data_IF_949625214292
#
_entry.id   IF_949625214292
#
_cell.length_a   1.000
_cell.length_b   1.000
_cell.length_c   1.000
_cell.angle_alpha   90.00
_cell.angle_beta   90.00
_cell.angle_gamma   90.00
#
_symmetry.space_group_name_H-M   'P 1'
#
loop_
_entity.id
_entity.type
_entity.pdbx_description
1 polymer ?
#
# COMPACT_ATOMS: atom_id res chain seq x y z
N UNK A 1 -24.46 -0.39 -23.45
CA UNK A 1 -25.11 -1.20 -22.45
C UNK A 1 -23.69 -2.33 -22.34
N UNK A 2 -23.31 -2.49 -21.06
CA UNK A 2 -23.75 -2.78 -20.18
C UNK A 2 -22.16 -2.45 -19.15
N UNK A 3 -22.54 -1.90 -18.18
CA UNK A 3 -21.52 -2.07 -16.83
C UNK A 3 -22.20 -1.60 -15.90
N UNK A 4 -23.11 -2.15 -15.03
CA UNK A 4 -23.90 -1.64 -14.08
C UNK A 4 -23.09 -2.39 -13.07
N UNK A 5 -22.76 -1.44 -12.21
CA UNK A 5 -22.10 -0.87 -10.60
C UNK A 5 -22.48 -2.74 -10.31
N UNK A 6 -22.11 -3.41 -9.90
CA UNK A 6 -22.41 -4.32 -8.66
C UNK A 6 -22.81 -3.87 -7.47
N UNK A 7 -23.96 -4.47 -7.07
CA UNK A 7 -24.52 -3.95 -5.60
C UNK A 7 -23.07 -3.99 -4.45
N UNK A 8 -23.17 -2.57 -3.85
CA UNK A 8 -21.83 -2.71 -2.91
C UNK A 8 -22.28 -3.62 -1.82
N UNK A 9 -20.92 -4.75 -1.14
CA UNK A 9 -21.85 -5.44 -0.57
C UNK A 9 -21.91 -4.99 1.32
N UNK A 10 -22.59 -5.47 2.25
CA UNK A 10 -22.52 -5.13 3.79
C UNK A 10 -21.17 -4.86 4.30
N UNK A 11 -20.16 -5.97 3.54
CA UNK A 11 -18.89 -5.64 3.99
C UNK A 11 -17.83 -4.11 3.84
N UNK A 12 -18.38 -3.91 2.26
CA UNK A 12 -17.62 -2.83 1.55
C UNK A 12 -18.32 -1.59 2.42
N UNK A 13 -19.83 -1.76 2.56
CA UNK A 13 -20.22 -0.19 3.54
C UNK A 13 -19.83 -0.51 5.00
N UNK A 14 -19.38 -1.42 5.40
CA UNK A 14 -18.86 -1.10 6.84
C UNK A 14 -17.53 -1.12 6.98
N UNK A 15 -16.43 -0.95 5.97
CA UNK A 15 -15.46 -1.23 5.57
C UNK A 15 -15.40 0.19 5.26
N UNK A 16 -16.32 1.10 4.50
CA UNK A 16 -16.27 2.33 4.18
C UNK A 16 -16.22 3.27 5.86
N UNK A 17 -17.16 2.90 6.23
CA UNK A 17 -17.80 3.86 7.77
C UNK A 17 -16.69 3.35 8.29
N UNK A 18 -16.07 2.27 8.51
CA UNK A 18 -14.69 1.84 9.66
C UNK A 18 -13.72 3.48 9.03
N UNK A 19 -13.55 3.23 7.69
CA UNK A 19 -12.47 4.41 7.07
C UNK A 19 -13.10 6.09 7.27
N UNK A 20 -13.90 6.30 7.11
CA UNK A 20 -14.49 7.31 7.45
C UNK A 20 -14.38 7.71 9.08
N UNK A 21 -15.07 7.06 10.20
CA UNK A 21 -14.66 7.32 11.25
C UNK A 21 -12.98 7.28 11.78
N UNK A 22 -12.29 6.81 11.13
CA UNK A 22 -10.74 6.90 11.50
C UNK A 22 -10.55 8.27 10.87
N UNK A 23 -10.86 8.09 9.59
CA UNK A 23 -10.36 9.67 8.96
C UNK A 23 -10.78 10.91 9.61
N UNK A 24 -11.82 11.17 10.36
CA UNK A 24 -12.19 12.02 11.15
C UNK A 24 -11.90 12.10 12.44
N UNK A 25 -11.54 11.14 13.42
CA UNK A 25 -10.90 11.11 14.54
C UNK A 25 -9.37 11.33 14.33
N UNK A 26 -8.63 10.92 13.04
CA UNK A 26 -7.58 11.69 12.81
C UNK A 26 -7.24 13.30 12.26
N UNK A 27 -8.53 13.44 11.93
CA UNK A 27 -7.96 15.15 11.80
C UNK A 27 -8.48 15.92 12.93
N UNK A 28 -9.38 15.42 13.60
CA UNK A 28 -9.81 15.78 14.99
C UNK A 28 -8.67 15.80 15.96
N UNK A 29 -7.90 14.72 15.79
CA UNK A 29 -6.74 14.31 16.96
C UNK A 29 -5.08 15.10 16.64
N UNK A 30 -5.11 14.84 15.27
CA UNK A 30 -3.90 15.66 14.65
C UNK A 30 -3.74 16.50 13.76
N UNK A 31 -5.26 17.07 13.35
CA UNK A 31 -4.81 18.37 12.50
C UNK A 31 -4.80 18.30 11.07
N UNK A 32 -3.96 19.17 10.31
CA UNK A 32 -3.66 19.16 9.13
C UNK A 32 -2.65 18.79 9.05
N UNK A 33 -2.27 17.85 8.92
CA UNK A 33 -0.74 17.27 9.09
C UNK A 33 -0.89 16.74 7.08
N UNK A 34 0.84 16.23 6.42
CA UNK A 34 0.70 15.82 5.46
C UNK A 34 0.95 14.27 5.63
N UNK A 35 1.21 13.32 4.57
CA UNK A 35 1.60 12.31 4.57
C UNK A 35 2.82 11.32 5.36
N UNK A 36 3.49 12.36 5.75
CA UNK A 36 4.22 11.88 5.55
C UNK A 36 5.00 11.37 7.40
N UNK A 37 4.25 11.55 8.16
CA UNK A 37 4.10 11.40 9.90
C UNK A 37 3.17 9.13 9.70
N UNK A 38 2.40 9.69 8.96
CA UNK A 38 1.61 8.24 9.09
C UNK A 38 2.81 7.28 8.02
N UNK A 39 3.27 7.15 7.43
CA UNK A 39 4.09 7.00 6.63
C UNK A 39 5.47 6.41 7.24
N UNK A 40 6.17 7.31 7.83
CA UNK A 40 6.82 7.02 8.64
C UNK A 40 6.48 6.34 10.07
N UNK A 41 5.28 6.22 10.12
CA UNK A 41 4.47 4.98 11.48
C UNK A 41 4.20 3.80 10.71
N UNK A 42 3.97 3.71 9.76
CA UNK A 42 3.72 2.34 8.84
C UNK A 42 4.69 1.40 9.13
N UNK A 43 5.95 2.28 8.95
CA UNK A 43 7.61 1.51 8.98
C UNK A 43 7.27 1.16 10.26
N UNK A 44 6.78 1.74 10.88
CA UNK A 44 7.44 0.63 12.73
C UNK A 44 6.16 -0.36 12.94
N UNK A 45 4.61 -0.05 12.27
CA UNK A 45 3.64 -1.23 12.61
C UNK A 45 4.11 -2.19 11.63
N UNK A 46 4.96 -2.00 10.52
CA UNK A 46 5.09 -3.40 9.34
C UNK A 46 6.38 -4.15 10.10
N UNK A 47 7.09 -3.60 11.47
CA UNK A 47 7.57 -4.58 12.60
C UNK A 47 7.46 -5.30 13.17
N UNK A 48 5.94 -4.46 13.70
CA UNK A 48 5.33 -5.10 14.84
C UNK A 48 4.55 -6.54 14.54
N UNK A 49 3.90 -5.99 13.05
CA UNK A 49 3.20 -7.38 12.28
C UNK A 49 3.74 -8.16 12.14
N UNK A 50 4.92 -8.27 11.53
CA UNK A 50 6.22 -9.33 11.23
C UNK A 50 6.58 -9.94 12.39
N UNK A 51 6.71 -9.20 13.96
CA UNK A 51 7.24 -9.75 15.10
C UNK A 51 5.48 -10.71 15.26
N UNK A 52 4.47 -10.37 15.31
CA UNK A 52 3.45 -11.04 15.52
C UNK A 52 2.43 -11.10 14.57
N UNK A 53 2.71 -11.70 13.44
CA UNK A 53 1.98 -12.09 12.34
C UNK A 53 0.42 -12.25 12.64
N UNK A 54 -0.36 -13.16 13.69
CA UNK A 54 -0.89 -13.50 14.55
C UNK A 54 -1.99 -12.54 15.19
N UNK A 55 -1.51 -11.76 15.37
CA UNK A 55 -2.32 -10.52 16.19
C UNK A 55 -2.93 -9.56 14.52
N UNK A 56 -3.87 -9.49 15.01
CA UNK A 56 -4.87 -9.15 14.03
C UNK A 56 -5.33 -7.14 13.98
N UNK A 57 -5.04 -6.76 14.94
CA UNK A 57 -4.40 -5.23 15.33
C UNK A 57 -3.63 -4.53 14.57
N UNK A 58 -2.32 -5.94 14.64
CA UNK A 58 -0.80 -4.43 13.85
C UNK A 58 -1.28 -4.44 12.59
N UNK A 59 -2.15 -5.81 11.72
CA UNK A 59 -2.57 -5.08 10.43
C UNK A 59 -3.85 -4.15 10.36
N UNK A 60 -4.54 -4.22 11.50
CA UNK A 60 -5.58 -2.89 11.30
C UNK A 60 -4.73 -1.56 11.41
N UNK A 61 -3.53 -1.26 12.09
CA UNK A 61 -2.73 -0.15 12.08
C UNK A 61 -2.29 0.26 10.86
N UNK A 62 -1.52 -0.81 10.64
CA UNK A 62 -1.13 -0.58 8.66
C UNK A 62 -2.05 -0.45 8.04
N UNK A 63 -3.43 -1.03 7.90
CA UNK A 63 -3.92 -0.36 7.25
C UNK A 63 -4.88 1.03 7.19
N UNK A 64 -4.90 0.91 8.46
CA UNK A 64 -5.13 2.76 8.78
C UNK A 64 -4.00 3.85 8.42
N UNK A 65 -2.86 3.54 8.92
CA UNK A 65 -2.13 4.73 8.37
C UNK A 65 -1.56 4.25 6.84
N UNK A 66 -1.87 3.93 6.44
CA UNK A 66 -1.61 3.59 5.04
C UNK A 66 -2.94 4.81 4.21
N UNK A 67 -4.43 4.26 4.91
CA UNK A 67 -5.77 5.00 4.29
C UNK A 67 -5.59 6.78 4.69
N UNK A 68 -4.97 7.12 5.84
CA UNK A 68 -4.53 8.69 6.40
C UNK A 68 -3.62 9.07 5.48
N UNK A 69 -2.56 8.21 4.92
CA UNK A 69 -1.64 9.02 4.13
C UNK A 69 -1.78 9.13 2.81
N UNK A 70 -2.79 8.29 2.11
CA UNK A 70 -3.28 8.71 1.21
C UNK A 70 -4.39 9.59 1.00
N UNK A 71 -5.17 9.64 1.78
CA UNK A 71 -6.23 10.62 1.99
C UNK A 71 -5.42 11.95 2.51
N UNK A 72 -4.85 12.47 3.21
CA UNK A 72 -4.12 13.46 3.04
C UNK A 72 -2.86 14.43 1.76
N UNK A 73 -2.87 12.86 0.95
CA UNK A 73 -2.23 13.22 -0.27
C UNK A 73 -3.08 13.85 -1.18
N UNK A 74 -4.47 13.50 -1.19
CA UNK A 74 -5.86 13.46 -1.98
C UNK A 74 -5.26 12.44 -2.95
N UNK A 75 -5.05 11.45 -3.21
CA UNK A 75 -5.30 10.00 -3.55
C UNK A 75 -6.05 9.31 -3.47
N UNK A 76 -7.05 9.28 -4.17
CA UNK A 76 -8.59 8.48 -4.75
C UNK A 76 -8.35 7.10 -4.54
N UNK A 77 -9.31 6.24 -4.29
CA UNK A 77 -9.67 4.95 -4.33
C UNK A 77 -8.96 4.77 -5.75
N UNK A 78 -9.96 5.51 -6.88
CA UNK A 78 -9.83 5.36 -8.28
C UNK A 78 -8.13 5.54 -8.74
N UNK A 79 -7.28 6.54 -7.97
CA UNK A 79 -6.50 6.46 -9.20
C UNK A 79 -5.16 6.10 -8.12
N UNK A 80 -5.45 5.47 -6.98
CA UNK A 80 -4.45 4.32 -6.19
C UNK A 80 -4.66 3.05 -7.06
N UNK A 81 -5.89 2.97 -7.48
CA UNK A 81 -6.48 1.03 -7.74
C UNK A 81 -5.89 1.42 -9.25
N UNK A 82 -5.76 2.20 -9.93
CA UNK A 82 -5.04 2.44 -11.28
C UNK A 82 -3.63 2.17 -11.51
N UNK A 83 -3.27 3.08 -10.03
CA UNK A 83 -1.66 3.04 -10.39
C UNK A 83 -0.87 1.37 -9.63
N UNK A 84 -1.89 0.95 -8.69
CA UNK A 84 -1.87 -0.38 -8.55
C UNK A 84 -1.61 -1.49 -9.62
N UNK A 85 -2.78 -1.31 -10.51
CA UNK A 85 -2.75 -1.83 -11.91
C UNK A 85 -1.38 -1.74 -12.73
N UNK A 86 -1.26 -0.63 -13.18
CA UNK A 86 0.22 -0.41 -13.70
C UNK A 86 1.28 -0.45 -12.49
N UNK A 87 1.37 -1.10 -11.51
CA UNK A 87 2.80 -1.17 -10.79
C UNK A 87 2.23 -3.25 -11.08
N UNK A 88 1.59 -3.74 -10.65
CA UNK A 88 1.17 -4.88 -11.01
C UNK A 88 1.57 -5.42 -12.60
N UNK A 89 1.63 -5.14 -13.48
CA UNK A 89 1.84 -5.52 -14.75
C UNK A 89 3.59 -4.96 -14.73
N UNK A 90 3.98 -3.80 -14.35
CA UNK A 90 5.37 -3.89 -14.23
C UNK A 90 6.39 -4.68 -13.51
N UNK A 91 5.64 -5.11 -11.99
CA UNK A 91 5.95 -6.23 -11.37
C UNK A 91 5.91 -7.46 -12.31
N UNK A 92 5.43 -7.98 -12.98
CA UNK A 92 4.96 -9.27 -13.47
C UNK A 92 6.20 -9.18 -14.65
N UNK A 93 6.60 -8.63 -15.28
CA UNK A 93 8.05 -7.89 -16.16
C UNK A 93 8.77 -7.60 -15.67
N UNK A 94 9.39 -8.11 -14.78
CA UNK A 94 10.58 -8.05 -13.74
C UNK A 94 11.18 -9.57 -13.34
N UNK A 95 12.29 -9.78 -13.43
CA UNK A 95 13.03 -10.80 -12.58
C UNK A 95 13.18 -10.50 -11.72
N UNK A 96 12.57 -11.77 -10.56
CA UNK A 96 12.45 -12.08 -8.90
C UNK A 96 13.46 -13.46 -9.07
N UNK A 97 14.51 -12.90 -7.65
CA UNK A 97 15.25 -14.26 -7.25
C UNK A 97 14.06 -15.29 -6.88
N UNK A 98 14.85 -16.50 -6.63
CA UNK A 98 14.37 -17.66 -5.88
C UNK A 98 13.46 -17.13 -4.33
N UNK A 99 11.82 -17.49 -3.96
CA UNK A 99 12.09 -18.42 -3.18
C UNK A 99 12.79 -18.01 -1.27
N UNK A 100 12.63 -17.35 -0.65
CA UNK A 100 12.99 -17.12 0.69
C UNK A 100 12.22 -16.49 1.56
N UNK A 101 11.49 -17.29 2.77
CA UNK A 101 10.56 -17.34 3.61
C UNK A 101 11.41 -16.26 4.54
N UNK A 102 10.44 -15.32 5.23
CA UNK A 102 10.65 -14.46 5.92
C UNK A 102 11.36 -13.19 5.80
N UNK A 103 12.07 -13.12 4.46
CA UNK A 103 12.77 -12.00 3.77
C UNK A 103 11.87 -11.28 2.47
N UNK A 104 12.50 -10.16 2.48
CA UNK A 104 12.59 -9.04 1.79
C UNK A 104 12.73 -9.73 0.21
N UNK A 105 12.07 -9.21 -0.68
CA UNK A 105 12.48 -9.47 -1.85
C UNK A 105 12.60 -8.64 -2.96
N UNK A 106 13.93 -8.68 -3.60
CA UNK A 106 14.25 -7.41 -4.20
C UNK A 106 14.01 -7.48 -6.05
N UNK A 107 13.56 -7.50 -6.84
CA UNK A 107 14.06 -7.46 -8.28
C UNK A 107 15.42 -7.42 -8.76
N UNK A 108 15.69 -8.33 -9.41
CA UNK A 108 17.18 -8.41 -10.36
C UNK A 108 17.18 -6.85 -11.10
N UNK A 109 17.88 -5.62 -10.91
CA UNK A 109 18.36 -4.87 -12.06
C UNK A 109 18.86 -5.27 -12.97
N UNK A 110 19.12 -5.30 -13.87
CA UNK A 110 20.29 -5.61 -15.34
C UNK A 110 21.11 -4.82 -15.45
N UNK A 111 22.42 -5.23 -14.96
CA UNK A 111 23.67 -4.21 -15.08
C UNK A 111 23.94 -4.20 -16.65
N UNK A 112 24.16 -2.71 -16.70
CA UNK A 112 24.18 -1.96 -18.39
C UNK A 112 25.55 -2.96 -18.50
N UNK A 113 25.26 -3.90 -19.93
CA UNK A 113 26.52 -4.68 -20.36
C UNK A 113 27.49 -3.67 -20.73
N UNK A 114 28.97 -3.90 -20.27
CA UNK A 114 29.99 -2.88 -20.34
C UNK A 114 30.11 -2.92 -21.88
N UNK A 115 30.24 -1.50 -22.36
CA UNK A 115 30.68 -1.19 -23.41
C UNK A 115 32.13 -1.59 -23.77
N UNK A 116 32.44 -2.46 -24.14
CA UNK A 116 33.80 -2.89 -24.96
C UNK A 116 34.10 -2.37 -26.07
N UNK A 117 35.24 -1.10 -26.03
CA UNK A 117 35.46 -0.21 -26.90
C UNK A 117 35.92 -1.11 -27.92
N UNK A 118 35.56 -0.81 -29.74
CA UNK A 118 36.00 -1.74 -30.86
C UNK A 118 37.17 -0.59 -30.45
N UNK A 119 38.29 -1.31 -31.06
CA UNK A 119 39.65 -0.97 -32.00
C UNK A 119 39.97 -0.44 -32.93
#
# INVERSE_FOLDING_TARGET
>A
MLHGSQPVSDRDELREQVRSEHAEWSDATFGDVGPVGPLKHLSKEALEAAADPSDPLEWADMQFLLWDAQRRMGLSDEFITRAMIEKLAINKARHWPEPKDGEPRMHIKEQPVPVVPEE
#
